data_IF_847048002288
#
_entry.id   IF_847048002288
#
_cell.length_a   1.000
_cell.length_b   1.000
_cell.length_c   1.000
_cell.angle_alpha   90.00
_cell.angle_beta   90.00
_cell.angle_gamma   90.00
#
_symmetry.space_group_name_H-M   'P 1'
#
loop_
_entity.id
_entity.type
_entity.pdbx_description
1 polymer ?
#
# COMPACT_ATOMS: atom_id res chain seq x y z
N UNK A 1 -28.63 21.66 7.60
CA UNK A 1 -28.10 23.16 7.11
C UNK A 1 -28.33 23.97 8.07
N UNK A 2 -27.32 24.80 7.88
CA UNK A 2 -27.22 25.41 8.78
C UNK A 2 -27.86 26.91 8.88
N UNK A 3 -29.06 27.28 9.80
CA UNK A 3 -30.25 28.38 10.19
C UNK A 3 -29.77 29.31 8.81
N UNK A 4 -28.45 30.13 8.79
CA UNK A 4 -28.24 30.94 8.00
C UNK A 4 -28.11 31.20 6.59
N UNK A 5 -28.45 29.59 5.88
CA UNK A 5 -28.49 29.97 4.35
C UNK A 5 -29.43 30.88 3.75
N UNK A 6 -28.79 31.32 2.70
CA UNK A 6 -30.18 32.32 1.79
C UNK A 6 -29.78 31.32 0.79
N UNK A 7 -30.97 31.11 0.55
CA UNK A 7 -32.05 30.23 -0.73
C UNK A 7 -31.98 31.48 -2.08
N UNK A 8 -31.44 30.58 -3.23
CA UNK A 8 -31.46 31.75 -4.40
C UNK A 8 -32.67 32.07 -4.29
N UNK A 9 -33.16 33.20 -5.24
CA UNK A 9 -34.38 33.99 -6.12
C UNK A 9 -34.34 33.31 -7.51
N UNK A 10 -35.42 32.98 -7.53
CA UNK A 10 -35.90 32.74 -9.23
C UNK A 10 -36.70 34.15 -10.29
N UNK A 11 -36.53 34.16 -11.23
CA UNK A 11 -37.00 35.00 -11.85
C UNK A 11 -38.67 35.66 -11.42
N UNK A 12 -39.13 34.91 -10.47
CA UNK A 12 -40.42 35.21 -10.32
C UNK A 12 -40.40 35.95 -8.62
N UNK A 13 -39.61 36.13 -8.29
CA UNK A 13 -38.73 36.41 -6.64
C UNK A 13 -39.29 35.22 -5.64
N UNK A 14 -39.59 33.90 -5.95
CA UNK A 14 -39.76 32.59 -4.94
C UNK A 14 -38.55 32.47 -5.47
N UNK A 15 -38.56 31.54 -3.47
CA UNK A 15 -37.19 30.74 -3.63
C UNK A 15 -37.55 29.63 -2.67
N UNK A 16 -36.89 28.57 -2.55
CA UNK A 16 -36.81 27.40 -1.38
C UNK A 16 -37.19 28.09 0.21
N UNK A 17 -38.14 27.43 0.88
CA UNK A 17 -38.68 28.14 2.29
C UNK A 17 -37.54 27.44 3.10
N UNK A 18 -36.94 27.65 4.53
CA UNK A 18 -36.41 26.54 5.89
C UNK A 18 -37.77 25.92 6.02
N UNK A 19 -38.86 26.48 6.41
CA UNK A 19 -40.19 25.15 6.62
C UNK A 19 -40.43 24.22 5.52
N UNK A 20 -39.94 24.59 4.60
CA UNK A 20 -40.11 23.09 3.55
C UNK A 20 -39.28 21.80 4.62
N UNK A 21 -37.97 22.00 5.11
CA UNK A 21 -37.50 20.94 5.38
C UNK A 21 -38.09 20.29 6.81
N UNK A 22 -39.58 21.55 7.63
CA UNK A 22 -40.21 20.34 8.34
C UNK A 22 -41.45 20.49 8.00
N UNK A 23 -42.27 19.24 8.77
CA UNK A 23 -43.49 18.70 8.87
C UNK A 23 -44.36 19.53 10.19
N UNK A 24 -45.36 19.85 9.81
CA UNK A 24 -46.01 19.99 11.07
C UNK A 24 -46.98 18.98 11.51
N UNK A 25 -47.27 18.57 12.58
CA UNK A 25 -48.31 17.74 12.98
C UNK A 25 -49.48 18.05 13.01
N UNK A 26 -50.56 17.42 13.30
CA UNK A 26 -51.85 17.93 14.39
C UNK A 26 -51.92 18.91 15.09
N UNK A 27 -51.03 18.19 16.16
CA UNK A 27 -50.96 19.00 17.58
C UNK A 27 -49.65 19.74 17.46
N UNK A 28 -49.36 20.50 16.37
CA UNK A 28 -48.79 21.42 16.33
C UNK A 28 -47.05 21.18 16.13
N UNK A 29 -47.11 20.22 16.51
CA UNK A 29 -45.29 19.55 16.42
C UNK A 29 -44.87 19.90 15.39
N UNK A 30 -43.51 20.34 15.28
CA UNK A 30 -42.69 20.19 13.92
C UNK A 30 -41.68 18.89 14.03
N UNK A 31 -42.00 18.44 13.26
CA UNK A 31 -40.91 17.09 12.82
C UNK A 31 -39.77 17.25 11.59
N UNK A 32 -38.82 17.45 11.77
CA UNK A 32 -37.24 17.58 10.65
C UNK A 32 -37.87 16.24 9.40
N UNK A 33 -37.99 16.34 8.43
CA UNK A 33 -37.69 15.81 7.17
C UNK A 33 -36.42 15.46 7.10
N UNK A 34 -36.19 14.01 7.54
CA UNK A 34 -34.91 13.55 7.70
C UNK A 34 -34.39 12.98 6.00
N UNK A 35 -35.43 12.82 5.15
CA UNK A 35 -35.18 12.51 3.61
C UNK A 35 -34.56 13.53 3.09
N UNK A 36 -35.46 14.95 3.14
CA UNK A 36 -35.62 15.77 2.22
C UNK A 36 -34.15 16.45 2.04
N UNK A 37 -33.51 16.79 0.91
CA UNK A 37 -31.97 17.17 0.59
C UNK A 37 -32.33 18.57 -0.46
N UNK A 38 -31.47 19.29 -0.16
CA UNK A 38 -31.67 20.49 -0.99
C UNK A 38 -29.59 20.68 -2.02
N UNK A 39 -30.19 20.42 -3.74
CA UNK A 39 -29.11 20.89 -4.32
C UNK A 39 -28.65 21.95 -4.93
N UNK A 40 -27.37 22.42 -4.05
CA UNK A 40 -27.04 23.67 -4.42
C UNK A 40 -26.48 24.53 -5.74
N UNK A 41 -26.12 23.29 -6.39
CA UNK A 41 -25.47 23.71 -7.95
C UNK A 41 -27.35 23.58 -9.00
N UNK A 42 -28.37 22.82 -8.59
CA UNK A 42 -29.24 22.69 -9.49
C UNK A 42 -30.64 23.67 -8.49
N UNK A 43 -30.56 24.04 -7.32
CA UNK A 43 -31.22 25.01 -6.56
C UNK A 43 -32.61 23.76 -6.55
N UNK A 44 -32.87 22.75 -6.44
CA UNK A 44 -33.95 21.81 -6.13
C UNK A 44 -34.07 21.16 -4.79
N UNK A 45 -35.26 20.49 -4.82
CA UNK A 45 -35.46 19.50 -3.41
C UNK A 45 -35.36 17.79 -4.15
N UNK A 46 -35.09 17.42 -3.29
CA UNK A 46 -34.86 15.92 -3.43
C UNK A 46 -35.09 15.07 -2.55
N UNK A 47 -36.02 14.34 -2.19
CA UNK A 47 -36.05 12.80 -1.40
C UNK A 47 -34.68 11.88 -1.56
N UNK A 48 -34.10 11.80 -0.28
CA UNK A 48 -32.56 10.71 -0.45
C UNK A 48 -33.30 9.29 -0.35
N UNK A 49 -34.08 8.96 -0.16
CA UNK A 49 -34.88 7.31 0.10
C UNK A 49 -35.17 7.20 -1.15
N UNK A 50 -35.93 7.73 -1.89
CA UNK A 50 -36.41 7.60 -3.29
C UNK A 50 -35.58 7.75 -4.49
N UNK A 51 -34.46 8.82 -4.51
CA UNK A 51 -33.26 9.09 -5.33
C UNK A 51 -32.21 7.00 -5.33
N UNK A 52 -32.26 6.99 -4.13
CA UNK A 52 -31.78 5.66 -4.04
C UNK A 52 -32.56 4.32 -4.31
N UNK A 53 -33.37 4.11 -3.72
CA UNK A 53 -34.37 2.99 -3.60
C UNK A 53 -35.76 2.94 -4.47
N UNK A 54 -35.93 4.43 -5.61
CA UNK A 54 -37.43 3.85 -6.06
C UNK A 54 -36.76 3.22 -7.71
N UNK A 55 -37.54 2.48 -8.17
CA UNK A 55 -37.57 2.02 -9.85
C UNK A 55 -38.28 2.79 -10.40
N UNK A 56 -39.10 3.75 -9.85
CA UNK A 56 -40.19 4.70 -11.11
C UNK A 56 -39.21 6.32 -10.70
N UNK A 57 -39.49 7.07 -11.55
CA UNK A 57 -39.13 8.38 -12.10
C UNK A 57 -40.01 9.57 -11.78
N UNK A 58 -40.15 10.02 -10.50
CA UNK A 58 -40.20 11.30 -10.99
C UNK A 58 -39.72 12.29 -10.08
N UNK A 59 -40.18 13.59 -9.64
CA UNK A 59 -39.26 14.68 -9.40
C UNK A 59 -38.48 14.68 -8.64
N UNK A 60 -39.18 14.62 -7.53
CA UNK A 60 -38.24 14.44 -6.47
C UNK A 60 -37.20 13.48 -6.60
N UNK A 61 -36.98 12.57 -7.57
CA UNK A 61 -35.74 11.47 -7.06
C UNK A 61 -34.75 11.40 -8.35
N UNK A 62 -35.40 12.10 -9.68
CA UNK A 62 -34.48 12.48 -10.56
C UNK A 62 -34.21 14.08 -10.85
N UNK A 63 -34.66 14.67 -11.33
CA UNK A 63 -34.92 16.21 -12.10
C UNK A 63 -34.70 17.17 -10.66
N UNK A 64 -35.12 17.29 -9.73
CA UNK A 64 -35.45 17.84 -8.38
C UNK A 64 -36.31 18.91 -8.51
N UNK A 65 -37.25 19.06 -6.97
CA UNK A 65 -39.02 19.74 -7.44
C UNK A 65 -37.91 21.71 -7.08
N UNK A 66 -38.53 22.01 -8.23
CA UNK A 66 -38.17 23.35 -7.81
C UNK A 66 -39.52 24.62 -8.46
N UNK A 67 -40.55 23.92 -7.66
CA UNK A 67 -42.00 24.63 -7.95
C UNK A 67 -42.00 25.36 -6.13
N UNK A 68 -41.62 26.52 -6.43
CA UNK A 68 -41.36 26.73 -4.49
C UNK A 68 -43.26 27.46 -4.59
N UNK A 69 -44.02 27.45 -5.67
CA UNK A 69 -45.63 27.96 -5.19
C UNK A 69 -46.11 26.58 -4.68
N UNK A 70 -45.85 25.26 -5.11
CA UNK A 70 -46.62 24.18 -4.87
C UNK A 70 -45.80 23.21 -4.09
N UNK A 71 -44.83 24.35 -3.74
CA UNK A 71 -43.51 22.94 -2.89
C UNK A 71 -44.38 22.03 -1.69
N UNK A 72 -44.64 23.37 -0.71
CA UNK A 72 -45.61 22.61 0.55
C UNK A 72 -46.28 21.10 0.18
N UNK A 73 -47.12 21.90 -0.74
CA UNK A 73 -48.17 20.45 -1.16
C UNK A 73 -47.70 19.34 -1.66
N UNK A 74 -46.91 19.75 -2.66
CA UNK A 74 -46.15 18.32 -3.50
C UNK A 74 -45.21 17.49 -2.51
N UNK A 75 -44.96 18.21 -1.36
CA UNK A 75 -44.20 17.64 -0.31
C UNK A 75 -45.15 17.08 0.01
N UNK A 76 -46.27 17.62 0.74
CA UNK A 76 -47.13 16.73 1.33
C UNK A 76 -47.32 15.55 1.10
N UNK A 77 -48.08 15.49 -0.46
CA UNK A 77 -48.87 14.31 -1.08
C UNK A 77 -47.55 13.47 -1.69
N UNK A 78 -46.22 13.57 -1.39
CA UNK A 78 -44.95 12.69 -1.71
C UNK A 78 -44.88 12.46 -0.19
N UNK A 79 -45.21 12.76 0.43
CA UNK A 79 -44.81 11.95 2.37
C UNK A 79 -45.76 11.05 2.69
N UNK A 80 -46.88 11.12 2.14
CA UNK A 80 -48.43 10.80 2.33
C UNK A 80 -48.10 8.99 0.89
N UNK A 81 -47.35 9.48 0.27
CA UNK A 81 -47.33 8.35 -0.72
C UNK A 81 -46.66 7.01 -0.38
N UNK A 82 -47.11 5.71 -0.90
CA UNK A 82 -47.02 4.47 -0.19
C UNK A 82 -45.73 4.18 -0.80
N UNK A 83 -45.29 4.69 -1.85
CA UNK A 83 -43.90 4.61 -2.80
C UNK A 83 -42.57 4.99 -2.22
N UNK A 84 -42.84 6.26 -1.35
CA UNK A 84 -42.42 7.18 -0.30
C UNK A 84 -42.23 6.27 0.41
N UNK A 85 -43.36 5.90 1.19
CA UNK A 85 -43.11 4.64 2.77
C UNK A 85 -42.49 3.72 2.52
N UNK A 86 -42.16 3.23 1.56
CA UNK A 86 -42.00 1.87 1.51
C UNK A 86 -40.47 2.08 0.93
N UNK A 87 -39.92 3.14 0.61
CA UNK A 87 -38.25 3.41 0.13
C UNK A 87 -37.50 4.19 1.97
N UNK A 88 -38.69 4.47 2.56
CA UNK A 88 -37.92 5.58 3.50
C UNK A 88 -38.01 4.23 4.67
N UNK A 89 -38.83 3.05 4.46
CA UNK A 89 -38.40 2.01 5.17
C UNK A 89 -37.40 1.15 5.54
N UNK A 90 -37.04 0.51 3.63
CA UNK A 90 -36.11 0.35 3.52
C UNK A 90 -34.42 1.08 3.51
N UNK A 91 -34.55 3.01 3.34
CA UNK A 91 -33.37 3.50 3.75
C UNK A 91 -33.18 3.19 5.34
N UNK A 92 -34.16 3.47 5.97
CA UNK A 92 -34.29 3.04 7.63
C UNK A 92 -33.89 1.97 8.41
N UNK A 93 -34.09 0.41 7.28
CA UNK A 93 -33.54 -0.83 7.98
C UNK A 93 -31.91 -0.74 7.04
N UNK A 94 -31.73 0.08 6.02
CA UNK A 94 -30.08 0.07 5.94
C UNK A 94 -29.08 0.53 6.49
N UNK A 95 -30.16 2.21 7.52
CA UNK A 95 -29.55 2.85 8.46
C UNK A 95 -29.20 1.89 9.88
N UNK A 96 -29.61 1.22 10.14
CA UNK A 96 -29.74 0.29 10.97
C UNK A 96 -28.90 -0.65 10.79
N UNK A 97 -28.69 -1.19 9.81
CA UNK A 97 -27.74 -2.57 9.42
C UNK A 97 -26.38 -2.33 9.22
N UNK A 98 -26.14 -0.73 8.65
CA UNK A 98 -25.14 -0.37 8.51
C UNK A 98 -24.71 0.52 10.13
N UNK A 99 -25.45 0.81 10.82
CA UNK A 99 -25.05 1.20 12.60
C UNK A 99 -24.94 -0.77 12.84
N UNK A 100 -25.09 -1.32 12.66
CA UNK A 100 -24.95 -2.83 13.60
C UNK A 100 -23.91 -3.18 12.63
N UNK A 101 -23.13 -3.36 11.49
CA UNK A 101 -22.17 -4.03 10.79
C UNK A 101 -22.82 -5.08 9.95
N UNK A 102 -24.12 -5.52 9.78
CA UNK A 102 -24.78 -6.35 9.46
C UNK A 102 -25.16 -6.56 7.80
N UNK A 103 -23.99 -5.75 7.12
CA UNK A 103 -24.01 -5.96 5.92
C UNK A 103 -23.65 -7.16 5.14
N UNK A 104 -23.89 -8.04 3.88
CA UNK A 104 -22.82 -8.41 3.20
C UNK A 104 -22.06 -8.19 2.91
N UNK A 105 -21.66 -7.34 2.57
CA UNK A 105 -20.00 -6.14 2.17
C UNK A 105 -19.08 -6.75 3.70
N UNK A 106 -19.71 -6.71 5.00
CA UNK A 106 -18.58 -7.03 5.88
C UNK A 106 -18.01 -8.18 5.79
N UNK A 107 -19.05 -9.04 5.75
CA UNK A 107 -18.37 -10.51 6.11
C UNK A 107 -17.42 -11.11 4.72
N UNK A 108 -17.74 -10.28 3.54
CA UNK A 108 -16.91 -10.52 2.56
C UNK A 108 -15.31 -9.77 3.07
N UNK A 109 -15.03 -8.55 3.57
CA UNK A 109 -14.83 -7.93 3.92
C UNK A 109 -13.54 -8.80 4.92
N UNK A 110 -14.45 -9.20 5.77
CA UNK A 110 -13.57 -9.60 6.96
C UNK A 110 -13.52 -11.38 6.70
N UNK A 111 -13.51 -12.05 5.58
CA UNK A 111 -12.86 -12.86 5.27
C UNK A 111 -11.79 -12.61 4.13
N UNK A 112 -11.81 -11.75 3.41
CA UNK A 112 -10.87 -10.94 3.14
C UNK A 112 -9.71 -10.48 4.04
N UNK A 113 -10.02 -9.52 4.94
CA UNK A 113 -9.04 -9.13 6.15
C UNK A 113 -8.26 -10.40 6.34
N UNK A 114 -9.16 -11.47 7.09
CA UNK A 114 -8.48 -12.65 7.32
C UNK A 114 -6.95 -13.45 6.56
N UNK A 115 -7.62 -13.57 5.15
CA UNK A 115 -6.76 -14.12 3.99
C UNK A 115 -5.55 -13.56 4.16
N UNK A 116 -6.25 -11.61 4.02
CA UNK A 116 -4.60 -10.59 4.18
C UNK A 116 -3.61 -11.00 5.40
N UNK A 117 -4.42 -11.18 6.30
CA UNK A 117 -3.60 -11.21 7.49
C UNK A 117 -3.26 -12.78 7.54
N UNK A 118 -3.82 -14.02 7.55
CA UNK A 118 -3.06 -15.16 6.98
C UNK A 118 -1.56 -15.10 6.13
N UNK A 119 -1.72 -14.16 4.89
CA UNK A 119 -0.55 -14.55 4.03
C UNK A 119 0.58 -13.30 4.83
N UNK A 120 0.24 -12.00 5.77
CA UNK A 120 0.71 -11.87 6.31
C UNK A 120 1.78 -12.73 6.92
N UNK A 121 0.74 -13.28 7.97
CA UNK A 121 1.84 -14.36 8.80
C UNK A 121 2.75 -15.46 7.73
N UNK A 122 2.52 -15.84 7.29
CA UNK A 122 3.29 -16.84 5.99
C UNK A 122 4.37 -16.13 5.53
N UNK A 123 4.12 -14.93 4.22
CA UNK A 123 4.89 -14.63 4.45
C UNK A 123 6.05 -13.75 5.46
N UNK A 124 5.82 -13.43 6.75
CA UNK A 124 6.59 -13.57 7.63
C UNK A 124 7.86 -14.79 8.00
N UNK A 125 7.25 -15.48 7.82
CA UNK A 125 8.04 -17.10 8.47
C UNK A 125 9.04 -16.86 6.78
N UNK A 126 8.73 -16.58 5.79
CA UNK A 126 9.49 -17.15 4.59
C UNK A 126 10.41 -16.07 4.81
N UNK A 127 10.38 -14.55 5.24
CA UNK A 127 11.49 -13.73 5.17
C UNK A 127 12.19 -13.87 6.58
N UNK A 128 11.81 -14.70 7.75
CA UNK A 128 12.93 -15.12 8.75
C UNK A 128 13.20 -16.47 8.26
N UNK A 129 13.06 -17.35 7.16
CA UNK A 129 13.86 -18.50 6.87
C UNK A 129 14.98 -17.90 6.05
N UNK A 130 14.22 -17.03 5.16
CA UNK A 130 15.47 -16.57 3.82
C UNK A 130 16.38 -15.58 4.58
N UNK A 131 16.37 -14.56 5.73
CA UNK A 131 17.23 -13.93 6.26
C UNK A 131 18.27 -15.20 7.25
N UNK A 132 17.98 -16.58 7.61
CA UNK A 132 18.79 -17.44 8.29
C UNK A 132 19.40 -18.09 7.59
N UNK A 133 18.66 -18.48 6.39
CA UNK A 133 19.73 -18.68 5.01
C UNK A 133 20.87 -17.41 4.92
N UNK A 134 20.56 -16.27 4.57
CA UNK A 134 21.01 -15.86 4.13
C UNK A 134 23.05 -15.13 5.12
N UNK A 135 21.89 -15.06 6.46
CA UNK A 135 23.42 -15.10 7.26
C UNK A 135 24.57 -16.27 7.71
N UNK A 136 23.77 -17.14 7.24
CA UNK A 136 24.39 -18.04 7.41
C UNK A 136 25.31 -18.72 5.96
N UNK A 137 25.50 -18.05 4.87
CA UNK A 137 25.91 -18.03 3.18
C UNK A 137 24.88 -19.13 2.83
N UNK A 138 23.94 -19.63 3.16
CA UNK A 138 23.05 -20.94 2.72
C UNK A 138 22.59 -20.96 1.43
N UNK A 139 22.95 -21.14 0.10
CA UNK A 139 22.12 -21.59 -0.99
C UNK A 139 20.71 -21.82 -0.55
N UNK A 140 20.02 -20.76 -0.90
CA UNK A 140 18.31 -20.97 -1.17
C UNK A 140 18.00 -22.57 -1.92
N UNK A 141 18.40 -22.24 -2.86
CA UNK A 141 18.06 -23.83 -3.94
C UNK A 141 18.74 -24.55 -4.25
N UNK A 142 17.85 -25.59 -4.76
CA UNK A 142 18.14 -26.72 -5.13
C UNK A 142 17.81 -26.86 -6.41
N UNK A 143 17.95 -28.38 -7.01
CA UNK A 143 17.39 -28.63 -8.53
C UNK A 143 16.38 -28.57 -8.47
N UNK A 144 15.72 -28.91 -7.48
CA UNK A 144 14.19 -28.83 -7.73
C UNK A 144 13.59 -28.18 -6.91
N UNK A 145 12.27 -27.71 -7.51
CA UNK A 145 11.47 -26.05 -6.78
C UNK A 145 10.28 -26.56 -5.69
N UNK A 146 10.25 -28.32 -5.97
CA UNK A 146 8.97 -29.00 -5.53
C UNK A 146 9.21 -29.64 -4.38
N UNK A 147 8.10 -29.42 -3.08
CA UNK A 147 8.24 -29.17 -1.77
C UNK A 147 8.14 -31.24 -1.77
N UNK A 148 8.95 -31.27 -0.52
CA UNK A 148 9.23 -33.09 0.05
C UNK A 148 10.03 -33.54 -1.30
N UNK A 149 10.84 -33.14 -2.32
CA UNK A 149 11.58 -33.68 -2.73
C UNK A 149 13.16 -33.43 -2.08
N UNK A 150 14.03 -34.41 -2.46
CA UNK A 150 15.25 -34.46 -1.60
C UNK A 150 16.10 -33.23 -1.75
N UNK A 151 16.42 -32.96 -3.22
CA UNK A 151 16.80 -32.03 -3.76
C UNK A 151 16.25 -30.23 -3.93
N UNK A 152 15.20 -29.97 -2.75
CA UNK A 152 14.44 -29.46 -3.35
C UNK A 152 14.96 -27.76 -3.40
N UNK A 153 16.24 -28.10 -2.18
CA UNK A 153 17.00 -26.62 -1.92
C UNK A 153 16.69 -26.20 -0.06
N UNK A 154 17.60 -25.67 0.58
CA UNK A 154 17.32 -25.20 2.11
C UNK A 154 16.33 -24.00 2.70
N UNK A 155 15.62 -23.39 1.44
CA UNK A 155 14.35 -22.23 1.96
C UNK A 155 13.63 -23.49 2.07
N UNK A 156 13.01 -24.40 0.96
CA UNK A 156 12.13 -25.60 0.71
C UNK A 156 12.34 -26.40 1.96
N UNK A 157 13.24 -27.00 2.19
CA UNK A 157 13.55 -27.51 3.87
C UNK A 157 13.39 -26.56 5.34
N UNK A 158 14.03 -25.77 4.95
CA UNK A 158 13.60 -25.03 6.35
C UNK A 158 11.89 -25.15 6.12
N UNK A 159 11.29 -24.53 5.10
CA UNK A 159 9.32 -24.60 5.08
C UNK A 159 8.77 -25.79 5.64
N UNK A 160 9.40 -26.87 5.18
CA UNK A 160 9.45 -28.23 5.66
C UNK A 160 9.86 -28.85 7.11
N UNK A 161 10.74 -28.67 7.53
CA UNK A 161 10.75 -27.93 9.00
C UNK A 161 9.90 -27.38 10.05
N UNK A 162 9.73 -25.88 9.36
CA UNK A 162 8.52 -25.42 10.21
C UNK A 162 7.12 -25.99 10.28
N UNK A 163 7.07 -26.66 9.24
CA UNK A 163 5.99 -27.13 8.96
C UNK A 163 5.54 -28.34 10.17
N UNK A 164 6.15 -28.76 10.85
CA UNK A 164 6.15 -29.75 11.82
C UNK A 164 6.12 -28.91 13.41
N UNK A 165 6.37 -27.83 13.27
CA UNK A 165 6.18 -26.95 14.55
C UNK A 165 5.07 -25.80 14.43
N UNK A 166 5.38 -25.10 13.44
CA UNK A 166 4.94 -24.22 13.11
C UNK A 166 3.29 -24.55 12.57
N UNK A 167 1.69 -23.80 13.48
CA UNK A 167 0.46 -24.09 13.16
C UNK A 167 0.29 -23.65 11.42
N UNK A 168 0.80 -22.37 11.14
CA UNK A 168 0.99 -21.68 10.44
C UNK A 168 1.15 -22.22 8.87
N UNK A 169 2.42 -22.54 8.90
CA UNK A 169 3.29 -22.91 8.05
C UNK A 169 2.75 -24.15 7.59
N UNK A 170 2.28 -25.04 8.72
CA UNK A 170 1.38 -26.35 8.50
C UNK A 170 0.49 -26.25 7.74
N UNK A 171 -0.69 -25.14 7.91
CA UNK A 171 -1.54 -25.09 7.40
C UNK A 171 -1.55 -25.02 5.98
N UNK A 172 -0.71 -23.86 5.88
CA UNK A 172 0.12 -23.78 4.42
C UNK A 172 0.73 -24.79 3.63
N UNK A 173 1.29 -25.53 4.36
CA UNK A 173 2.19 -26.52 3.35
C UNK A 173 0.66 -27.99 3.04
N UNK A 174 0.11 -27.85 4.14
CA UNK A 174 -1.23 -28.41 3.90
C UNK A 174 -2.22 -28.17 2.95
N UNK A 175 -2.67 -27.01 2.47
CA UNK A 175 -3.26 -26.74 1.80
C UNK A 175 -2.60 -26.56 -0.11
N UNK A 176 -1.26 -26.60 0.15
CA UNK A 176 -0.74 -26.79 -0.94
C UNK A 176 -0.81 -28.49 -1.55
N UNK A 177 -0.49 -29.17 -0.55
CA UNK A 177 -0.63 -30.52 -0.65
C UNK A 177 -1.92 -31.20 -1.12
N UNK A 178 -3.10 -30.50 -0.77
CA UNK A 178 -4.71 -30.97 -0.72
C UNK A 178 -5.12 -29.93 -2.45
N UNK A 179 -4.24 -29.22 -2.77
CA UNK A 179 -4.80 -28.38 -4.18
C UNK A 179 -5.76 -27.77 -4.13
N UNK A 180 -5.93 -27.55 -2.61
CA UNK A 180 -7.47 -26.55 -2.02
C UNK A 180 -7.14 -25.20 -2.32
N UNK A 181 -6.33 -24.57 -2.35
CA UNK A 181 -5.82 -23.51 -3.01
C UNK A 181 -5.25 -22.71 -4.52
N UNK A 182 -5.35 -21.72 -4.81
CA UNK A 182 -4.70 -20.85 -6.01
C UNK A 182 -3.09 -21.71 -6.12
N UNK A 183 -2.83 -21.63 -6.97
CA UNK A 183 -1.59 -22.22 -7.58
C UNK A 183 -0.77 -21.50 -6.99
N UNK A 184 -0.91 -20.14 -6.29
CA UNK A 184 -0.11 -19.27 -5.84
C UNK A 184 0.27 -19.63 -4.22
N UNK A 185 1.27 -20.15 -4.66
CA UNK A 185 1.84 -20.80 -2.65
C UNK A 185 2.87 -20.13 -2.37
N UNK A 186 3.79 -19.04 -2.90
CA UNK A 186 4.35 -18.22 -2.66
C UNK A 186 5.74 -18.74 -2.33
N UNK A 187 6.19 -19.79 -2.52
CA UNK A 187 7.19 -20.89 -2.28
C UNK A 187 8.07 -20.73 -3.62
N UNK A 188 7.90 -20.49 -4.58
CA UNK A 188 8.68 -20.60 -5.85
C UNK A 188 9.60 -19.61 -5.55
N UNK A 189 10.83 -19.90 -7.00
CA UNK A 189 12.01 -19.07 -7.08
C UNK A 189 11.64 -17.64 -7.28
N UNK A 190 10.64 -17.28 -8.47
CA UNK A 190 10.50 -15.33 -8.07
C UNK A 190 9.84 -14.81 -6.99
N UNK A 191 9.05 -15.60 -6.39
CA UNK A 191 8.86 -14.80 -4.65
C UNK A 191 9.73 -14.85 -3.73
N UNK A 192 11.06 -16.22 -3.82
CA UNK A 192 11.81 -15.73 -3.08
C UNK A 192 12.68 -14.72 -3.57
N UNK A 193 13.18 -14.56 -5.05
CA UNK A 193 13.71 -13.28 -5.77
C UNK A 193 13.50 -12.29 -5.05
N UNK A 194 11.52 -11.78 -5.16
CA UNK A 194 11.24 -10.28 -4.48
C UNK A 194 11.32 -10.60 -3.15
N UNK A 195 10.95 -11.36 -2.34
CA UNK A 195 11.40 -11.17 -0.93
C UNK A 195 13.03 -10.63 -1.07
N UNK A 196 14.05 -11.41 -1.29
CA UNK A 196 15.47 -11.11 -1.37
C UNK A 196 15.97 -9.42 -2.12
N UNK A 197 14.75 -9.04 -2.77
CA UNK A 197 15.09 -7.71 -3.29
C UNK A 197 14.31 -6.83 -2.02
N UNK A 198 13.13 -6.95 -1.96
CA UNK A 198 12.48 -5.93 -0.63
C UNK A 198 13.71 -5.89 0.67
N UNK A 199 14.14 -7.44 1.09
CA UNK A 199 15.13 -7.09 1.96
C UNK A 199 16.23 -6.25 1.85
N UNK A 200 16.76 -6.65 0.75
CA UNK A 200 18.39 -6.06 0.06
C UNK A 200 17.77 -4.28 0.27
N UNK A 201 17.00 -3.91 -0.37
CA UNK A 201 16.25 -2.49 -0.49
C UNK A 201 16.30 -2.09 0.70
N UNK A 202 15.60 -2.71 1.79
CA UNK A 202 15.19 -2.05 3.00
C UNK A 202 16.82 -1.89 3.53
N UNK A 203 17.48 -2.69 3.28
CA UNK A 203 18.84 -2.79 4.41
C UNK A 203 19.82 -1.59 3.65
N UNK A 204 20.14 -1.73 2.12
CA UNK A 204 20.51 -0.12 1.09
C UNK A 204 20.21 0.94 2.00
N UNK A 205 18.41 0.95 1.87
CA UNK A 205 17.74 2.31 2.59
C UNK A 205 17.94 2.61 3.60
N UNK A 206 18.52 1.96 5.08
CA UNK A 206 19.08 2.25 6.27
C UNK A 206 20.70 2.59 6.02
N UNK A 207 21.37 1.62 5.65
CA UNK A 207 22.53 2.00 5.40
C UNK A 207 22.88 3.41 4.22
N UNK A 208 22.31 4.16 3.64
CA UNK A 208 21.99 5.03 2.87
C UNK A 208 21.55 6.59 3.80
N UNK A 209 20.90 6.28 4.73
CA UNK A 209 20.21 7.16 5.72
C UNK A 209 20.99 7.48 6.40
N UNK A 210 22.12 6.01 7.12
CA UNK A 210 23.10 6.24 7.92
C UNK A 210 24.16 7.53 7.52
N UNK A 211 24.73 7.40 6.05
CA UNK A 211 25.98 7.88 5.40
C UNK A 211 25.40 9.27 5.77
N UNK A 212 23.84 9.61 5.09
CA UNK A 212 23.22 10.88 4.88
C UNK A 212 23.38 11.72 6.34
N UNK A 213 23.01 10.78 7.46
CA UNK A 213 23.26 10.82 8.79
C UNK A 213 24.59 11.57 9.56
N UNK A 214 26.07 11.00 8.78
CA UNK A 214 27.00 10.78 9.35
C UNK A 214 27.60 12.02 8.26
N UNK A 215 26.94 12.73 7.21
CA UNK A 215 27.41 13.51 6.52
C UNK A 215 28.92 12.91 5.35
N UNK A 216 29.97 12.83 6.41
CA UNK A 216 31.52 12.19 5.67
C UNK A 216 31.45 11.16 5.66
N UNK A 217 31.98 10.52 4.52
CA UNK A 217 31.96 9.06 4.23
C UNK A 217 33.59 9.07 3.32
N UNK A 218 34.28 7.72 3.55
CA UNK A 218 34.77 7.32 2.31
C UNK A 218 34.87 6.02 1.69
N UNK A 219 35.15 5.83 0.26
CA UNK A 219 34.90 4.79 -0.32
C UNK A 219 35.81 3.70 -0.29
N UNK A 220 36.03 2.59 -0.26
CA UNK A 220 36.54 1.51 -0.87
C UNK A 220 36.45 0.48 -1.48
N UNK A 221 37.02 -0.22 -2.56
CA UNK A 221 36.76 -0.63 -4.21
C UNK A 221 37.74 -1.18 -4.32
N UNK A 222 37.33 -2.61 -4.08
CA UNK A 222 38.11 -3.94 -4.36
C UNK A 222 37.41 -4.52 -5.47
N UNK A 223 38.37 -4.74 -7.12
CA UNK A 223 38.22 -5.71 -7.77
C UNK A 223 38.50 -6.76 -7.95
N UNK A 224 37.84 -7.65 -8.19
CA UNK A 224 38.08 -9.19 -8.37
C UNK A 224 37.25 -9.70 -8.99
N UNK A 225 38.27 -10.89 -9.84
CA UNK A 225 37.38 -11.51 -11.30
C UNK A 225 36.84 -12.91 -10.79
N UNK A 226 35.39 -12.70 -11.33
CA UNK A 226 34.60 -13.43 -10.91
C UNK A 226 34.82 -15.13 -11.53
N UNK A 227 33.86 -15.95 -11.24
CA UNK A 227 33.93 -17.21 -11.78
C UNK A 227 33.76 -17.01 -13.59
N UNK A 228 33.75 -16.13 -14.20
CA UNK A 228 32.96 -15.84 -16.11
C UNK A 228 34.39 -15.36 -16.15
N UNK A 229 35.48 -14.85 -15.25
CA UNK A 229 36.16 -13.65 -16.06
C UNK A 229 36.20 -12.55 -15.76
N UNK A 230 34.43 -12.03 -15.89
CA UNK A 230 34.17 -10.77 -15.26
C UNK A 230 34.93 -10.23 -14.17
N UNK A 231 35.43 -8.87 -14.46
CA UNK A 231 35.86 -7.93 -13.42
C UNK A 231 34.32 -7.29 -12.34
N UNK A 232 34.35 -7.94 -11.26
CA UNK A 232 33.19 -7.47 -10.09
C UNK A 232 33.81 -6.79 -9.52
N UNK A 233 33.00 -5.06 -9.00
CA UNK A 233 33.57 -3.98 -8.35
C UNK A 233 33.20 -3.77 -6.92
N UNK A 234 34.19 -4.71 -6.04
CA UNK A 234 33.50 -4.37 -4.30
C UNK A 234 32.90 -2.70 -4.02
N UNK A 235 31.64 -2.39 -3.69
CA UNK A 235 32.13 -1.36 -3.15
C UNK A 235 31.65 -0.87 -1.39
N UNK A 236 32.20 -1.01 -1.05
CA UNK A 236 32.64 -0.26 0.32
C UNK A 236 32.15 1.01 0.98
N UNK A 237 31.49 1.38 2.02
CA UNK A 237 31.43 2.49 2.15
C UNK A 237 31.66 2.42 3.63
N UNK A 238 33.07 3.42 3.75
CA UNK A 238 33.27 3.64 5.57
C UNK A 238 32.77 4.84 5.98
N UNK A 239 32.44 4.94 7.34
CA UNK A 239 31.68 6.11 8.08
C UNK A 239 32.23 6.20 9.59
N UNK A 240 31.97 7.39 10.04
CA UNK A 240 32.20 7.63 11.21
C UNK A 240 30.97 7.87 12.29
N UNK A 241 30.40 7.10 12.81
CA UNK A 241 29.05 7.40 13.36
C UNK A 241 29.46 7.68 14.89
N UNK A 242 28.90 8.93 15.05
CA UNK A 242 28.78 9.55 16.60
C UNK A 242 27.62 9.50 17.17
N UNK A 243 27.11 8.59 16.69
CA UNK A 243 25.50 7.94 17.77
C UNK A 243 26.10 7.27 18.76
N UNK A 244 26.05 7.53 19.91
CA UNK A 244 25.83 7.24 21.07
C UNK A 244 27.94 7.46 21.84
N UNK A 245 28.87 6.62 21.12
CA UNK A 245 30.06 7.24 20.77
C UNK A 245 30.56 6.86 19.63
N UNK A 246 31.93 7.71 19.55
CA UNK A 246 32.82 7.36 17.93
C UNK A 246 32.94 6.41 17.45
N UNK A 247 32.46 5.45 16.42
CA UNK A 247 33.00 4.54 15.61
C UNK A 247 32.92 4.25 14.34
N UNK A 248 34.01 3.46 13.99
CA UNK A 248 34.26 2.98 12.80
C UNK A 248 33.04 1.84 12.26
N UNK A 249 32.67 2.50 10.89
CA UNK A 249 31.28 1.54 10.52
C UNK A 249 31.55 1.28 8.77
N UNK A 250 32.13 -0.26 8.24
CA UNK A 250 31.72 -0.22 7.10
C UNK A 250 30.44 -1.26 6.28
N UNK A 251 30.01 -0.42 5.49
CA UNK A 251 28.89 -0.91 4.68
C UNK A 251 29.36 -1.25 3.05
N UNK A 252 28.46 -2.92 3.14
CA UNK A 252 28.78 -2.89 1.70
C UNK A 252 27.51 -2.38 0.68
N UNK A 253 27.99 -1.81 -0.18
CA UNK A 253 26.63 -1.15 -1.10
C UNK A 253 26.47 -1.95 -2.17
N UNK A 254 27.02 -3.26 -2.68
CA UNK A 254 26.83 -4.62 -4.16
C UNK A 254 27.94 -4.60 -4.39
N UNK A 255 28.17 -5.23 -5.18
CA UNK A 255 28.94 -5.54 -6.55
C UNK A 255 28.81 -4.73 -7.90
N UNK A 256 29.42 -3.81 -8.65
CA UNK A 256 29.01 -3.38 -9.77
C UNK A 256 30.00 -4.29 -10.39
N UNK A 257 28.98 -4.45 -11.76
CA UNK A 257 30.36 -5.59 -12.89
C UNK A 257 30.49 -4.11 -13.57
N UNK A 258 31.76 -4.23 -13.75
CA UNK A 258 32.88 -3.70 -14.56
C UNK A 258 33.32 -4.33 -16.10
N UNK A 259 32.40 -3.93 -17.29
CA UNK A 259 32.41 -4.32 -18.71
C UNK A 259 34.33 -4.19 -18.97
N UNK A 260 35.08 -2.70 -18.26
CA UNK A 260 36.27 -2.27 -18.92
C UNK A 260 36.96 -1.88 -17.52
N UNK A 261 38.07 -2.13 -17.21
CA UNK A 261 38.94 -2.07 -15.98
C UNK A 261 39.94 -0.65 -15.87
N UNK A 262 39.37 0.32 -17.01
CA UNK A 262 40.02 1.40 -17.13
C UNK A 262 39.58 2.71 -15.51
N UNK A 263 40.38 3.28 -14.89
CA UNK A 263 39.93 4.20 -14.39
C UNK A 263 38.89 5.66 -14.62
N UNK A 264 38.63 5.62 -15.57
CA UNK A 264 37.57 6.42 -16.02
C UNK A 264 35.99 5.53 -16.30
N UNK A 265 35.95 4.43 -16.77
CA UNK A 265 35.16 2.97 -16.24
C UNK A 265 34.90 3.42 -15.21
N UNK A 266 35.89 2.60 -14.26
CA UNK A 266 35.56 2.50 -12.87
C UNK A 266 34.58 3.86 -11.79
N UNK A 267 35.29 4.99 -12.38
CA UNK A 267 35.10 6.27 -11.76
C UNK A 267 33.58 6.49 -12.32
N UNK A 268 32.74 6.21 -13.65
CA UNK A 268 31.31 6.56 -13.86
C UNK A 268 30.62 5.55 -13.24
N UNK A 269 30.63 4.62 -12.91
CA UNK A 269 30.12 3.56 -12.61
C UNK A 269 29.65 3.85 -11.22
N UNK A 270 30.96 3.64 -10.35
CA UNK A 270 30.84 4.66 -8.72
C UNK A 270 29.98 5.77 -8.94
N UNK A 271 30.32 7.07 -9.61
CA UNK A 271 29.60 8.07 -9.75
C UNK A 271 28.05 7.71 -9.63
N UNK A 272 27.73 7.00 -10.84
CA UNK A 272 26.64 6.39 -11.18
C UNK A 272 25.64 5.74 -9.82
N UNK A 273 26.50 4.95 -9.54
CA UNK A 273 25.83 4.14 -8.52
C UNK A 273 25.25 4.83 -6.96
N UNK A 274 26.13 6.14 -6.92
CA UNK A 274 26.12 6.58 -5.54
C UNK A 274 24.92 8.08 -5.99
N UNK A 275 24.48 8.56 -7.26
CA UNK A 275 23.56 9.41 -7.84
C UNK A 275 22.02 7.93 -7.48
N UNK A 276 22.61 7.09 -7.94
CA UNK A 276 21.17 6.12 -7.90
C UNK A 276 20.69 5.88 -6.28
N UNK A 277 21.69 6.37 -5.55
CA UNK A 277 21.33 5.88 -4.36
C UNK A 277 21.15 7.29 -3.45
N UNK A 278 21.24 8.09 -4.39
CA UNK A 278 20.68 9.74 -3.93
C UNK A 278 22.47 10.12 -2.40
N UNK A 279 22.80 9.39 -2.70
CA UNK A 279 24.77 9.67 -2.13
C UNK A 279 25.35 10.57 -2.91
N UNK A 280 25.65 12.30 -1.80
CA UNK A 280 26.13 12.84 -2.67
C UNK A 280 27.41 13.14 -2.51
N UNK A 281 28.41 12.93 -3.82
CA UNK A 281 29.90 12.46 -3.47
C UNK A 281 30.48 13.79 -3.26
N UNK A 282 30.21 14.67 -3.03
CA UNK A 282 30.65 16.38 -2.40
C UNK A 282 31.35 16.05 -1.00
N UNK A 283 30.33 15.26 -0.39
CA UNK A 283 30.66 14.96 0.71
C UNK A 283 31.91 13.16 1.10
N UNK A 284 32.51 12.93 -0.06
CA UNK A 284 33.42 12.28 -0.10
C UNK A 284 34.51 12.65 0.33
N UNK A 285 35.76 12.19 1.53
CA UNK A 285 36.73 12.50 2.38
C UNK A 285 37.83 11.40 1.38
N UNK A 286 37.73 10.28 1.38
CA UNK A 286 38.38 9.37 0.50
C UNK A 286 38.02 8.56 0.15
N UNK A 287 39.23 8.07 -1.02
CA UNK A 287 39.00 6.95 -1.72
C UNK A 287 40.13 5.79 -1.68
N UNK A 288 39.38 4.40 -1.49
CA UNK A 288 41.14 3.33 -1.24
C UNK A 288 40.43 2.27 -2.72
N UNK A 289 41.80 1.92 -3.55
CA UNK A 289 41.27 1.02 -4.49
C UNK A 289 42.60 -0.14 -4.28
N UNK A 290 42.10 -1.21 -4.66
CA UNK A 290 43.04 -2.48 -4.53
C UNK A 290 43.55 -2.99 -5.63
N UNK A 291 43.58 -2.25 -6.87
CA UNK A 291 44.34 -2.16 -8.55
C UNK A 291 44.60 -1.02 -8.70
N UNK A 292 45.65 -0.36 -8.00
CA UNK A 292 46.31 1.25 -8.22
C UNK A 292 46.84 1.36 -9.51
N UNK A 293 47.24 0.52 -10.58
CA UNK A 293 48.02 0.74 -11.45
C UNK A 293 47.14 1.12 -12.57
N UNK A 294 45.51 1.37 -12.72
CA UNK A 294 44.90 1.47 -13.41
C UNK A 294 44.22 3.10 -13.06
N UNK A 295 44.02 3.49 -11.75
CA UNK A 295 43.32 4.42 -11.02
C UNK A 295 44.10 5.52 -10.53
N UNK A 296 45.80 5.19 -11.12
CA UNK A 296 46.80 6.31 -10.36
C UNK A 296 46.64 7.10 -11.98
N UNK A 297 46.84 7.16 -13.05
CA UNK A 297 46.74 8.39 -14.15
C UNK A 297 45.85 9.14 -14.69
N UNK A 298 44.76 8.93 -13.27
CA UNK A 298 43.07 10.10 -13.83
C UNK A 298 43.15 11.34 -12.50
N UNK A 299 43.45 11.45 -11.67
CA UNK A 299 43.14 12.18 -10.42
C UNK A 299 44.13 13.43 -10.77
N UNK A 300 43.77 14.26 -11.43
CA UNK A 300 44.31 15.68 -11.31
C UNK A 300 43.15 16.51 -10.43
N UNK A 301 43.20 16.80 -8.99
CA UNK A 301 42.66 17.35 -8.66
C UNK A 301 42.04 18.55 -8.93
#
# INVERSE_FOLDING_TARGET
>A
MKPSFIFPKQKDGRRCQQDYFNRVLINGEKIKRSWLMYSKKNDSLHCCCCKMFSQRNYILNREGLKDWKNASHLLKVHEESKEHNTNMATWKELDVRLARGLTIDMQEMALAQAERNRWRDVLTRFVAIIQSLAERNLALRGSTDTLNQPDNGNFLKEVELMAKFDPVIKQHVGRVASGAGSHTHYMGKIIQNELIDSISSKILDTIVEEIKTCKYFSIILNCTPDLSHKEQLSVIVRIVSLVDKPQVKEHFLGFLVAEQSTGESLTLLILKRLEELNIPFEDCRGQSYDNGANMKDGTSC
#
